data_IF_471262530574
#
_entry.id   IF_471262530574
#
_cell.length_a   1.000
_cell.length_b   1.000
_cell.length_c   1.000
_cell.angle_alpha   90.00
_cell.angle_beta   90.00
_cell.angle_gamma   90.00
#
_symmetry.space_group_name_H-M   'P 1'
#
loop_
_entity.id
_entity.type
_entity.pdbx_description
1 polymer ?
#
# COMPACT_ATOMS: atom_id res chain seq x y z
N UNK A 1 51.10 -56.62 45.37
CA UNK A 1 50.49 -57.30 46.58
C UNK A 1 51.11 -56.04 47.62
N UNK A 2 49.86 -55.34 48.74
CA UNK A 2 50.28 -54.73 49.56
C UNK A 2 49.02 -53.63 49.90
N UNK A 3 48.40 -53.21 50.97
CA UNK A 3 48.15 -53.94 51.93
C UNK A 3 47.10 -53.25 52.54
N UNK A 4 46.06 -53.84 53.49
CA UNK A 4 45.49 -52.83 54.60
C UNK A 4 45.21 -53.17 55.89
N UNK A 5 46.05 -53.08 56.71
CA UNK A 5 45.63 -53.18 58.50
C UNK A 5 45.43 -51.67 58.48
N UNK A 6 44.67 -51.07 59.19
CA UNK A 6 44.08 -51.21 60.29
C UNK A 6 43.26 -50.28 60.96
N UNK A 7 42.49 -50.07 61.95
CA UNK A 7 42.11 -49.02 62.99
C UNK A 7 41.61 -48.11 62.56
N UNK A 8 40.26 -47.83 63.29
CA UNK A 8 39.37 -47.65 64.37
C UNK A 8 39.30 -46.21 64.62
N UNK A 9 38.68 -44.83 64.81
CA UNK A 9 37.45 -45.05 65.43
C UNK A 9 37.82 -43.95 66.67
N UNK A 10 37.62 -42.65 66.52
CA UNK A 10 37.30 -42.16 67.22
C UNK A 10 36.96 -40.64 66.93
N UNK A 11 35.66 -39.90 67.30
CA UNK A 11 35.07 -39.74 68.77
C UNK A 11 33.59 -38.63 67.98
N UNK A 12 33.05 -38.65 68.68
CA UNK A 12 31.34 -37.99 68.29
C UNK A 12 31.23 -36.61 68.51
N UNK A 13 29.81 -36.67 67.49
CA UNK A 13 29.10 -35.24 67.56
C UNK A 13 29.42 -33.90 67.46
N UNK A 14 28.86 -33.26 66.31
CA UNK A 14 28.74 -32.14 66.43
C UNK A 14 27.15 -32.17 65.14
N UNK A 15 26.49 -31.87 66.12
CA UNK A 15 24.71 -31.71 64.77
C UNK A 15 24.71 -30.34 64.26
N UNK A 16 25.59 -29.85 63.03
CA UNK A 16 25.33 -28.69 62.54
C UNK A 16 24.13 -29.08 61.40
N UNK A 17 23.09 -28.27 62.18
CA UNK A 17 21.73 -27.75 61.37
C UNK A 17 22.13 -26.93 60.01
N UNK A 18 22.82 -27.46 58.96
CA UNK A 18 22.71 -26.67 57.54
C UNK A 18 21.35 -26.05 57.24
N UNK A 19 21.17 -24.84 57.41
CA UNK A 19 19.75 -24.07 56.77
C UNK A 19 20.30 -23.50 55.35
N UNK A 20 20.09 -24.76 54.53
CA UNK A 20 20.57 -24.06 52.72
C UNK A 20 19.10 -23.47 52.39
N UNK A 21 19.75 -21.95 52.29
CA UNK A 21 18.79 -21.38 51.68
C UNK A 21 18.82 -21.18 50.16
N UNK A 22 17.63 -21.48 49.58
CA UNK A 22 17.98 -22.26 47.80
C UNK A 22 16.86 -20.87 47.35
N UNK A 23 17.91 -19.62 46.93
CA UNK A 23 17.99 -18.77 46.28
C UNK A 23 17.26 -19.31 44.92
N UNK A 24 15.77 -19.06 44.88
CA UNK A 24 15.15 -19.27 43.79
C UNK A 24 15.74 -17.88 42.68
N UNK A 25 16.11 -17.84 42.02
CA UNK A 25 16.33 -16.26 40.92
C UNK A 25 15.03 -16.83 40.04
N UNK A 26 13.92 -16.98 39.90
CA UNK A 26 12.77 -16.38 38.89
C UNK A 26 13.18 -15.84 37.51
N UNK A 27 13.08 -16.51 36.58
CA UNK A 27 13.40 -15.39 34.87
C UNK A 27 12.63 -14.31 35.25
N UNK A 28 13.12 -13.41 35.08
CA UNK A 28 13.35 -12.02 34.86
C UNK A 28 12.55 -12.01 33.47
N UNK A 29 11.08 -12.42 33.52
CA UNK A 29 10.49 -12.03 32.62
C UNK A 29 10.66 -10.51 31.70
N UNK A 30 11.33 -10.35 30.99
CA UNK A 30 11.57 -8.84 29.83
C UNK A 30 10.45 -9.02 28.83
N UNK A 31 9.44 -8.56 29.50
CA UNK A 31 8.45 -8.71 28.40
C UNK A 31 8.69 -7.48 27.63
N UNK A 32 8.88 -7.94 26.36
CA UNK A 32 8.98 -7.08 24.99
C UNK A 32 7.97 -5.94 25.03
N UNK A 33 8.45 -4.63 25.25
CA UNK A 33 7.95 -3.45 25.43
C UNK A 33 6.91 -3.32 23.92
N UNK A 34 6.25 -2.63 24.04
CA UNK A 34 4.67 -2.64 22.94
C UNK A 34 5.75 -1.99 21.99
N UNK A 35 5.85 -2.21 20.55
CA UNK A 35 6.37 -1.25 19.63
C UNK A 35 5.86 -0.08 20.07
N UNK A 36 6.50 0.86 19.59
CA UNK A 36 6.30 2.36 19.83
C UNK A 36 4.94 2.76 18.32
N UNK A 37 4.16 3.65 18.77
CA UNK A 37 3.38 3.42 17.40
C UNK A 37 4.13 4.12 16.15
N UNK A 38 4.35 3.66 15.30
CA UNK A 38 4.90 3.30 14.10
C UNK A 38 4.87 5.27 13.86
N UNK A 39 5.90 6.25 13.17
CA UNK A 39 5.97 7.76 13.06
C UNK A 39 4.57 7.13 11.96
N UNK A 40 3.52 8.19 11.20
CA UNK A 40 2.52 8.13 10.40
C UNK A 40 3.62 8.05 9.19
N UNK A 41 2.89 7.07 8.31
CA UNK A 41 3.84 6.84 7.04
C UNK A 41 3.75 8.28 6.65
N UNK A 42 4.87 8.48 5.66
CA UNK A 42 4.73 9.96 4.82
C UNK A 42 3.73 9.77 3.79
N UNK A 43 3.02 10.42 4.09
CA UNK A 43 1.55 10.96 3.39
C UNK A 43 1.71 10.22 1.41
N UNK A 44 1.08 9.70 1.14
CA UNK A 44 0.91 9.46 -0.53
C UNK A 44 0.96 10.94 -0.82
N UNK A 45 1.88 11.30 -1.83
CA UNK A 45 1.98 12.32 -2.42
C UNK A 45 0.31 12.21 -3.72
N UNK A 46 0.02 12.95 -3.74
CA UNK A 46 -1.10 13.61 -5.20
C UNK A 46 -0.35 13.91 -5.86
N UNK A 47 0.61 12.62 -6.84
CA UNK A 47 1.35 12.94 -7.93
C UNK A 47 0.69 12.44 -9.44
N UNK A 48 -0.52 12.47 -9.42
CA UNK A 48 -1.24 11.41 -10.16
C UNK A 48 -1.92 13.05 -11.55
N UNK A 49 -1.46 12.42 -12.56
CA UNK A 49 -2.26 13.42 -13.71
C UNK A 49 -3.21 12.39 -14.35
N UNK A 50 -3.13 11.63 -14.25
CA UNK A 50 -4.39 10.86 -15.20
C UNK A 50 -4.44 9.26 -14.97
N UNK A 51 -6.13 9.27 -14.77
CA UNK A 51 -6.55 7.71 -15.14
C UNK A 51 -5.33 6.84 -15.64
N UNK A 52 -5.66 5.26 -14.55
CA UNK A 52 -4.88 4.61 -15.68
C UNK A 52 -5.56 4.01 -17.03
N UNK A 53 -6.86 4.32 -17.34
CA UNK A 53 -7.77 4.12 -18.24
C UNK A 53 -8.75 4.82 -17.86
N UNK A 54 -8.92 5.20 -19.32
CA UNK A 54 -10.08 6.46 -19.73
C UNK A 54 -10.41 7.46 -19.26
N UNK A 55 -11.19 8.17 -18.88
CA UNK A 55 -11.36 9.75 -17.94
C UNK A 55 -11.23 9.48 -16.94
N UNK A 56 -12.14 8.58 -16.30
CA UNK A 56 -12.92 8.37 -14.90
C UNK A 56 -13.31 7.08 -14.79
N UNK A 57 -12.68 5.56 -14.90
CA UNK A 57 -13.54 4.44 -14.97
C UNK A 57 -14.24 4.48 -13.40
N UNK A 58 -14.77 2.82 -13.45
CA UNK A 58 -15.96 2.85 -12.41
C UNK A 58 -14.88 1.96 -11.49
N UNK A 59 -14.56 2.38 -10.82
CA UNK A 59 -13.71 0.81 -9.66
C UNK A 59 -14.62 -0.11 -9.06
N UNK A 60 -14.56 -1.14 -9.74
CA UNK A 60 -15.33 -2.56 -9.41
C UNK A 60 -14.84 -2.91 -8.42
N UNK A 61 -13.75 -2.91 -7.87
CA UNK A 61 -13.45 -3.46 -6.41
C UNK A 61 -12.30 -2.62 -5.73
N UNK A 62 -12.26 -1.79 -4.88
CA UNK A 62 -11.86 -1.10 -4.00
C UNK A 62 -10.32 -1.37 -2.84
N UNK A 63 -9.70 -1.08 -2.79
CA UNK A 63 -8.52 -1.35 -1.67
C UNK A 63 -8.95 -2.01 -0.98
N UNK A 64 -7.95 -3.12 -0.31
CA UNK A 64 -8.78 -3.62 1.26
C UNK A 64 -7.31 -4.50 1.66
N UNK A 65 -6.56 -4.30 2.17
CA UNK A 65 -5.59 -3.96 3.37
C UNK A 65 -5.73 -5.17 3.20
N UNK A 66 -4.39 -6.15 2.91
CA UNK A 66 -4.44 -7.74 3.83
C UNK A 66 -3.80 -7.34 4.95
N UNK A 67 -4.59 -8.01 6.80
CA UNK A 67 -4.32 -8.02 7.53
C UNK A 67 -2.56 -8.41 8.39
N UNK A 68 -2.41 -9.56 7.48
CA UNK A 68 -0.42 -9.57 7.40
C UNK A 68 0.16 -9.70 5.83
N UNK A 69 0.85 -9.64 5.90
CA UNK A 69 1.68 -9.91 4.35
C UNK A 69 1.27 -10.50 3.30
N UNK A 70 0.86 -11.74 3.59
CA UNK A 70 0.28 -13.12 3.00
C UNK A 70 -0.88 -13.48 2.88
N UNK A 71 -1.87 -12.39 3.89
CA UNK A 71 -3.52 -13.00 4.00
C UNK A 71 -3.78 -12.18 2.67
N UNK A 72 -4.78 -13.28 2.69
CA UNK A 72 -6.02 -12.46 1.13
C UNK A 72 -6.48 -10.59 1.69
N UNK A 73 -6.52 -10.11 0.62
CA UNK A 73 -6.67 -8.74 0.46
C UNK A 73 -7.18 -8.45 -1.14
N UNK A 74 -6.98 -7.06 -1.19
CA UNK A 74 -6.57 -6.51 -2.42
C UNK A 74 -5.80 -5.84 -2.18
N UNK A 75 -4.64 -6.22 -3.29
CA UNK A 75 -3.55 -5.23 -2.91
C UNK A 75 -3.20 -3.79 -4.57
N UNK A 76 -4.48 -3.35 -4.62
CA UNK A 76 -4.92 -2.38 -5.75
C UNK A 76 -6.11 -2.21 -5.89
N UNK A 77 -6.85 -1.35 -6.98
CA UNK A 77 -8.44 -1.34 -7.15
C UNK A 77 -8.67 -1.95 -8.34
N UNK A 78 -9.81 -1.98 -8.71
CA UNK A 78 -9.91 -3.17 -9.87
C UNK A 78 -10.64 -1.75 -11.14
N UNK A 79 -10.29 -1.59 -12.34
CA UNK A 79 -11.08 -0.42 -12.72
C UNK A 79 -11.48 -1.32 -14.41
N UNK A 80 -12.90 -0.62 -14.48
CA UNK A 80 -13.11 -1.26 -15.25
C UNK A 80 -13.13 -0.89 -16.62
N UNK A 81 -12.42 -2.03 -17.41
CA UNK A 81 -11.62 -1.19 -18.90
C UNK A 81 -12.22 -2.95 -19.65
N UNK A 82 -12.32 -1.82 -21.02
CA UNK A 82 -12.25 -3.76 -22.23
C UNK A 82 -11.19 -3.96 -22.38
N UNK A 83 -10.97 -5.08 -23.15
CA UNK A 83 -9.81 -5.63 -24.10
C UNK A 83 -9.24 -4.53 -25.17
N UNK A 84 -7.86 -4.10 -25.19
CA UNK A 84 -7.50 -3.08 -25.90
C UNK A 84 -7.55 -2.28 -25.76
N UNK A 85 -8.66 -1.43 -24.56
CA UNK A 85 -8.10 0.16 -23.66
C UNK A 85 -6.85 0.12 -23.49
N UNK A 86 -6.70 1.38 -23.98
CA UNK A 86 -5.01 2.30 -23.75
C UNK A 86 -4.94 2.02 -22.15
N UNK A 87 -3.93 1.59 -21.46
CA UNK A 87 -3.67 1.23 -19.93
C UNK A 87 -2.29 2.46 -20.45
N UNK A 88 -2.56 3.79 -19.45
CA UNK A 88 -1.61 5.19 -19.30
C UNK A 88 -0.91 5.25 -17.86
N UNK A 89 0.14 5.97 -17.85
CA UNK A 89 1.34 6.34 -16.77
C UNK A 89 0.50 7.40 -15.84
N UNK A 90 0.06 6.82 -14.88
CA UNK A 90 -0.74 7.69 -13.80
C UNK A 90 0.10 9.19 -13.76
N UNK A 91 1.51 9.06 -13.91
CA UNK A 91 2.57 9.96 -13.42
C UNK A 91 3.90 9.68 -14.07
N UNK A 92 4.62 10.39 -14.63
CA UNK A 92 5.65 10.65 -15.18
C UNK A 92 6.81 9.42 -13.90
N UNK A 93 7.49 8.49 -14.76
CA UNK A 93 8.45 7.86 -14.08
C UNK A 93 9.21 7.16 -15.12
N UNK A 94 10.13 6.12 -14.60
CA UNK A 94 10.82 5.07 -15.25
C UNK A 94 9.97 3.73 -14.81
N UNK A 95 9.85 2.87 -16.37
CA UNK A 95 9.47 1.78 -16.54
C UNK A 95 10.35 0.99 -15.74
N UNK A 96 9.89 0.16 -14.67
CA UNK A 96 10.74 -0.91 -13.78
C UNK A 96 10.65 -2.67 -14.26
N UNK A 97 9.78 -2.49 -15.12
CA UNK A 97 9.43 -3.73 -15.79
C UNK A 97 8.11 -3.73 -16.65
N UNK A 98 8.22 -4.70 -17.97
CA UNK A 98 7.18 -4.58 -18.85
C UNK A 98 7.37 -6.41 -19.75
N UNK A 99 6.68 -7.22 -18.96
CA UNK A 99 6.51 -8.34 -19.60
C UNK A 99 5.30 -9.59 -18.63
N UNK A 100 5.71 -10.83 -19.06
CA UNK A 100 4.83 -11.66 -18.16
C UNK A 100 5.12 -12.14 -17.21
N UNK A 101 4.19 -11.85 -15.96
CA UNK A 101 4.45 -12.41 -14.33
C UNK A 101 2.87 -13.56 -14.72
N UNK A 102 3.03 -14.78 -14.05
CA UNK A 102 2.15 -15.93 -13.87
C UNK A 102 0.95 -15.63 -14.94
N UNK A 103 1.72 -16.06 -16.31
CA UNK A 103 0.63 -16.09 -17.03
C UNK A 103 -0.44 -14.77 -18.32
N UNK A 104 -0.11 -13.49 -16.96
CA UNK A 104 -0.63 -12.39 -17.62
C UNK A 104 0.23 -11.04 -17.77
N UNK A 105 0.20 -9.82 -18.39
CA UNK A 105 0.79 -8.82 -19.23
C UNK A 105 0.85 -8.29 -17.98
N UNK A 106 2.23 -7.86 -17.48
CA UNK A 106 2.02 -6.51 -16.41
C UNK A 106 3.21 -5.50 -16.97
N UNK A 107 3.15 -4.17 -16.52
CA UNK A 107 4.01 -2.79 -16.69
C UNK A 107 3.97 -2.63 -15.18
N UNK A 108 5.43 -2.00 -14.65
CA UNK A 108 5.86 -1.47 -13.55
C UNK A 108 6.00 -0.22 -14.07
N UNK A 109 5.86 1.14 -13.08
CA UNK A 109 6.65 2.15 -13.52
C UNK A 109 6.75 2.59 -11.79
N UNK A 110 7.96 2.99 -11.50
CA UNK A 110 8.91 3.72 -10.60
C UNK A 110 8.43 5.65 -10.57
N UNK A 111 7.64 6.40 -9.53
CA UNK A 111 7.68 7.45 -9.95
C UNK A 111 8.35 8.36 -9.82
N UNK A 112 8.92 9.44 -10.80
CA UNK A 112 9.92 10.19 -10.38
C UNK A 112 9.53 10.91 -9.22
N UNK A 113 10.73 11.07 -8.57
CA UNK A 113 11.00 11.75 -6.94
C UNK A 113 9.98 11.44 -5.82
N UNK A 114 9.74 9.87 -6.12
CA UNK A 114 9.53 9.70 -5.19
C UNK A 114 9.72 8.17 -5.22
N UNK A 115 9.40 7.38 -3.72
CA UNK A 115 9.78 6.78 -3.10
C UNK A 115 8.68 5.17 -3.79
N UNK A 116 8.01 5.41 -4.70
CA UNK A 116 6.13 4.78 -5.58
C UNK A 116 6.82 3.98 -6.65
N UNK A 117 6.07 3.25 -6.57
CA UNK A 117 5.66 1.98 -7.85
C UNK A 117 4.65 1.88 -8.27
N UNK A 118 4.26 2.01 -9.34
CA UNK A 118 2.79 1.78 -9.76
C UNK A 118 3.15 0.05 -10.55
N UNK A 119 1.90 -0.53 -10.44
CA UNK A 119 1.92 -1.74 -11.55
C UNK A 119 0.42 -1.81 -11.93
N UNK A 120 0.44 -2.39 -13.14
CA UNK A 120 -0.99 -2.46 -14.23
C UNK A 120 -0.90 -3.87 -14.45
N UNK A 121 -1.88 -4.65 -14.84
CA UNK A 121 -2.07 -5.89 -15.19
C UNK A 121 -3.57 -5.93 -15.41
N UNK A 122 -4.00 -6.96 -16.00
CA UNK A 122 -3.27 -7.21 -17.41
C UNK A 122 -3.24 -6.90 -18.67
N UNK A 123 -1.78 -6.44 -19.12
CA UNK A 123 -1.61 -5.58 -20.19
C UNK A 123 -0.75 -5.86 -20.84
N UNK A 124 -1.04 -5.99 -21.99
CA UNK A 124 -0.04 -6.01 -23.16
C UNK A 124 1.07 -4.62 -23.56
N UNK A 125 2.34 -5.22 -22.86
CA UNK A 125 2.76 -3.63 -22.60
C UNK A 125 3.44 -3.39 -24.35
N UNK A 126 3.45 -1.84 -24.49
CA UNK A 126 4.19 -1.13 -25.94
C UNK A 126 5.20 -0.38 -25.89
N UNK A 127 5.78 -0.46 -23.88
CA UNK A 127 7.16 0.33 -23.76
C UNK A 127 7.75 -0.86 -22.66
N UNK A 128 9.34 -1.01 -23.28
CA UNK A 128 9.78 -1.68 -22.56
C UNK A 128 10.88 -1.27 -21.05
N UNK A 129 11.17 -2.56 -20.22
CA UNK A 129 11.68 -2.02 -19.14
C UNK A 129 13.08 -0.70 -19.47
N UNK A 130 13.30 -0.10 -18.50
CA UNK A 130 13.88 1.27 -18.67
C UNK A 130 13.85 2.80 -19.01
N UNK A 131 12.42 2.86 -20.13
CA UNK A 131 11.80 3.74 -20.82
C UNK A 131 11.70 4.77 -19.70
N UNK A 132 11.70 5.62 -20.02
CA UNK A 132 10.83 7.08 -19.23
C UNK A 132 9.33 7.34 -19.77
N UNK A 133 8.82 8.08 -18.90
CA UNK A 133 7.04 7.93 -18.98
C UNK A 133 6.90 9.29 -19.28
N UNK A 134 6.22 9.74 -19.14
CA UNK A 134 5.66 11.18 -19.26
C UNK A 134 3.39 10.40 -18.21
N UNK A 135 3.34 11.43 -17.71
CA UNK A 135 1.87 11.31 -17.43
C UNK A 135 1.13 11.23 -18.40
N UNK A 136 -0.01 10.47 -18.50
CA UNK A 136 -1.15 10.02 -19.43
C UNK A 136 -0.54 9.04 -20.76
N UNK A 137 1.17 9.34 -20.91
CA UNK A 137 2.15 8.28 -21.74
C UNK A 137 1.22 6.83 -22.07
N UNK A 138 1.31 5.79 -22.93
CA UNK A 138 0.75 5.12 -23.23
C UNK A 138 1.50 3.80 -22.80
N UNK A 139 1.23 3.20 -22.19
CA UNK A 139 1.96 2.06 -21.62
C UNK A 139 1.52 0.72 -22.06
N UNK A 140 0.52 0.69 -22.90
CA UNK A 140 0.21 -0.34 -23.84
C UNK A 140 -1.22 -0.50 -23.68
N UNK A 141 -2.07 -1.85 -24.08
CA UNK A 141 -3.31 -2.19 -24.18
C UNK A 141 -3.69 -3.12 -22.80
N UNK A 142 -5.00 -3.17 -22.47
CA UNK A 142 -5.62 -4.23 -21.74
C UNK A 142 -5.86 -5.16 -22.47
N UNK A 143 -5.45 -6.85 -21.79
CA UNK A 143 -5.32 -7.95 -22.20
C UNK A 143 -6.60 -8.47 -22.45
N UNK A 144 -6.98 -9.21 -23.35
CA UNK A 144 -8.66 -9.93 -23.31
C UNK A 144 -8.26 -11.27 -22.22
N UNK A 145 -7.43 -11.63 -22.05
CA UNK A 145 -7.26 -12.91 -21.03
C UNK A 145 -6.18 -12.45 -19.58
N UNK A 146 -6.45 -13.25 -18.86
CA UNK A 146 -5.91 -13.17 -17.18
C UNK A 146 -6.39 -11.88 -16.35
N UNK A 147 -7.81 -11.21 -16.66
CA UNK A 147 -7.84 -10.55 -15.90
C UNK A 147 -9.07 -11.38 -14.36
N UNK A 148 -9.02 -11.17 -13.54
CA UNK A 148 -9.54 -11.69 -12.18
C UNK A 148 -11.01 -11.22 -12.11
N UNK A 149 -11.35 -10.49 -12.56
CA UNK A 149 -12.94 -9.53 -12.59
C UNK A 149 -13.65 -10.64 -13.86
N UNK A 150 -14.82 -10.87 -13.28
CA UNK A 150 -16.36 -11.34 -14.36
C UNK A 150 -16.49 -10.07 -15.05
N UNK A 151 -16.17 -8.89 -14.87
CA UNK A 151 -16.77 -8.00 -16.34
C UNK A 151 -14.92 -7.56 -16.43
N UNK A 152 -14.53 -7.34 -17.78
CA UNK A 152 -12.83 -7.02 -18.12
C UNK A 152 -12.34 -5.34 -17.33
N UNK A 153 -11.77 -5.85 -17.24
CA UNK A 153 -10.95 -4.60 -15.46
C UNK A 153 -9.26 -4.35 -16.10
N UNK A 154 -8.78 -3.38 -15.31
CA UNK A 154 -7.10 -3.93 -15.17
C UNK A 154 -7.49 -3.44 -13.36
N UNK A 155 -6.19 -4.58 -13.10
CA UNK A 155 -5.57 -4.11 -11.82
C UNK A 155 -4.91 -2.98 -11.50
N UNK A 156 -4.75 -1.78 -10.40
CA UNK A 156 -3.75 -0.88 -10.36
C UNK A 156 -3.15 -0.88 -9.14
N UNK A 157 -2.34 -1.23 -9.34
CA UNK A 157 -1.65 -1.42 -7.65
C UNK A 157 -0.76 -0.12 -7.22
N UNK A 158 -0.18 0.30 -6.01
CA UNK A 158 0.27 1.01 -5.59
C UNK A 158 0.86 0.39 -4.76
N UNK A 159 2.77 0.97 -4.51
CA UNK A 159 3.76 0.00 -3.56
C UNK A 159 4.68 1.00 -3.22
N UNK A 160 5.21 1.19 -1.51
CA UNK A 160 6.21 1.76 -1.03
C UNK A 160 7.46 0.65 -0.59
N UNK A 161 8.35 0.49 -1.10
CA UNK A 161 8.90 -0.91 -0.89
C UNK A 161 8.63 -1.81 -0.81
N UNK A 162 8.43 -2.54 0.50
CA UNK A 162 7.27 -4.02 0.33
C UNK A 162 5.82 -3.81 0.38
N UNK A 163 5.71 -2.37 0.98
CA UNK A 163 3.91 -2.43 1.65
C UNK A 163 3.14 -1.80 0.39
N UNK A 164 2.23 -2.89 0.23
CA UNK A 164 1.29 -2.16 -0.38
C UNK A 164 0.47 -0.78 0.15
N UNK A 165 0.05 0.18 -1.15
CA UNK A 165 -0.95 1.56 -0.51
C UNK A 165 -2.19 1.28 -1.07
N UNK A 166 -3.18 2.39 -0.90
CA UNK A 166 -4.30 2.54 -2.13
C UNK A 166 -3.73 3.43 -2.90
N UNK A 167 -3.80 3.05 -4.29
CA UNK A 167 -3.40 3.42 -5.95
C UNK A 167 -4.16 5.00 -5.48
N UNK A 168 -5.40 4.79 -5.24
CA UNK A 168 -6.63 6.21 -5.47
C UNK A 168 -5.68 7.34 -4.47
N UNK A 169 -5.05 7.13 -3.62
CA UNK A 169 -4.41 8.23 -3.23
C UNK A 169 -3.25 9.05 -3.96
N UNK A 170 -2.83 8.31 -4.62
CA UNK A 170 -2.00 9.16 -5.77
C UNK A 170 -2.49 10.13 -6.35
N UNK A 171 -4.03 10.03 -6.65
CA UNK A 171 -4.86 11.05 -7.35
C UNK A 171 -5.12 11.97 -6.77
N UNK A 172 -5.16 13.39 -7.47
CA UNK A 172 -5.53 14.67 -6.77
C UNK A 172 -7.09 14.58 -6.50
N UNK A 173 -7.74 15.42 -5.68
CA UNK A 173 -9.39 15.47 -5.47
C UNK A 173 -9.96 15.71 -6.75
N UNK A 174 -9.50 16.61 -7.21
CA UNK A 174 -10.75 17.16 -8.86
C UNK A 174 -10.48 15.63 -9.83
N UNK A 175 -9.55 14.84 -9.49
CA UNK A 175 -9.44 13.73 -10.61
C UNK A 175 -10.54 12.94 -10.26
N UNK A 176 -10.79 12.63 -8.52
CA UNK A 176 -12.28 11.60 -7.49
C UNK A 176 -12.79 11.98 -7.79
N UNK A 177 -13.05 13.47 -7.08
CA UNK A 177 -14.09 13.93 -7.55
C UNK A 177 -15.22 14.77 -8.57
N UNK A 178 -16.39 14.60 -9.07
CA UNK A 178 -16.79 15.84 -9.66
C UNK A 178 -16.59 17.15 -9.17
N UNK A 179 -16.21 18.10 -9.95
CA UNK A 179 -16.46 19.62 -9.95
C UNK A 179 -17.34 19.91 -9.17
N UNK A 180 -17.74 21.16 -8.82
CA UNK A 180 -18.56 21.41 -7.94
C UNK A 180 -20.08 21.70 -8.76
N UNK A 181 -21.03 20.24 -8.36
CA UNK A 181 -22.02 20.50 -9.34
C UNK A 181 -22.55 21.77 -9.06
N UNK A 182 -22.15 22.40 -11.02
CA UNK A 182 -22.85 23.58 -11.47
C UNK A 182 -24.58 23.35 -11.77
N UNK A 183 -25.45 23.82 -11.08
CA UNK A 183 -26.85 23.65 -11.77
C UNK A 183 -26.84 24.57 -13.38
N UNK A 184 -27.81 24.34 -13.80
CA UNK A 184 -27.49 24.92 -15.13
C UNK A 184 -28.42 26.12 -14.45
N UNK A 185 -28.73 27.45 -15.10
CA UNK A 185 -29.58 28.31 -14.65
C UNK A 185 -31.27 27.61 -15.63
N UNK A 186 -31.87 28.01 -14.54
CA UNK A 186 -33.14 26.84 -15.11
C UNK A 186 -34.24 28.19 -15.49
N UNK A 187 -34.31 28.22 -16.93
CA UNK A 187 -34.78 29.03 -17.77
C UNK A 187 -35.56 29.66 -17.63
N UNK A 188 -35.93 31.19 -17.61
CA UNK A 188 -36.84 32.09 -16.95
C UNK A 188 -36.55 32.14 -15.52
N UNK A 189 -35.55 31.82 -14.66
CA UNK A 189 -35.21 32.36 -13.81
C UNK A 189 -33.94 33.57 -13.29
N UNK A 190 -33.81 34.62 -13.33
CA UNK A 190 -33.02 35.28 -13.51
C UNK A 190 -32.06 34.84 -12.94
N UNK A 191 -30.71 34.84 -12.59
CA UNK A 191 -29.36 34.63 -12.41
C UNK A 191 -29.26 35.42 -11.11
N UNK A 192 -28.91 34.80 -9.75
CA UNK A 192 -28.62 35.70 -8.59
C UNK A 192 -27.74 36.61 -8.58
N UNK A 193 -27.79 38.47 -8.21
CA UNK A 193 -27.17 39.01 -8.19
C UNK A 193 -25.50 38.16 -7.77
N UNK A 194 -24.61 38.59 -8.65
CA UNK A 194 -23.24 38.06 -8.14
C UNK A 194 -22.45 39.04 -6.93
N UNK A 195 -23.02 39.78 -6.93
CA UNK A 195 -22.84 40.60 -5.10
C UNK A 195 -23.56 39.97 -4.06
N UNK A 196 -24.44 39.54 -3.86
CA UNK A 196 -25.13 38.70 -2.75
C UNK A 196 -24.05 37.68 -2.08
N UNK A 197 -23.76 37.08 -3.62
CA UNK A 197 -23.24 35.27 -3.52
C UNK A 197 -21.84 35.13 -2.57
N UNK A 198 -20.85 36.46 -2.83
CA UNK A 198 -19.82 36.76 -2.10
C UNK A 198 -20.30 37.27 -1.38
N UNK A 199 -19.89 36.98 0.51
CA UNK A 199 -20.26 37.85 1.36
C UNK A 199 -19.20 38.86 1.61
N UNK A 200 -18.91 39.87 0.64
CA UNK A 200 -18.61 40.96 0.90
C UNK A 200 -19.34 41.92 1.67
N UNK A 201 -19.35 42.29 3.03
CA UNK A 201 -19.99 43.56 3.33
C UNK A 201 -19.89 45.01 2.75
N UNK A 202 -21.43 45.46 2.69
CA UNK A 202 -21.15 46.78 1.76
C UNK A 202 -20.16 47.51 2.48
N UNK A 203 -19.48 48.74 1.51
CA UNK A 203 -18.60 49.58 2.34
C UNK A 203 -19.40 50.81 2.61
N UNK A 204 -19.22 51.74 3.41
CA UNK A 204 -20.37 52.76 3.71
C UNK A 204 -20.61 53.80 2.71
#
# INVERSE_FOLDING_TARGET
MRAMRCVSRGGPVLLLALVLRVLVAGPVSSDPAPPAPAAPDPAVPAVGRAWPVGTRPSVLRGWEPPATAYSRGHRGVDLAAAPGTPVRAVAAGRVLYAGRVAGKGVVSVELSGTDLRTTYEPVTASVEKGAEVAAGEALGTVEAAGSHCTAACVHWGLRRGEVYLDPLSLLPPWLLHRGPSRLLPVLGVPLPNPDVSLGRPAEP
#
